data_IF_210557633022
#
_entry.id   IF_210557633022
#
_cell.length_a   1.000
_cell.length_b   1.000
_cell.length_c   1.000
_cell.angle_alpha   90.00
_cell.angle_beta   90.00
_cell.angle_gamma   90.00
#
_symmetry.space_group_name_H-M   'P 1'
#
loop_
_entity.id
_entity.type
_entity.pdbx_description
1 polymer ?
#
# COMPACT_ATOMS: atom_id res chain seq x y z
N UNK A 1 26.90 3.02 9.39
CA UNK A 1 27.11 3.37 8.44
C UNK A 1 26.60 1.89 7.47
N UNK A 2 27.00 1.05 7.85
CA UNK A 2 26.50 -0.40 7.04
C UNK A 2 25.34 -1.24 8.20
N UNK A 3 25.63 -1.24 9.53
CA UNK A 3 24.92 -1.23 10.41
C UNK A 3 23.54 -0.39 10.26
N UNK A 4 23.69 1.24 10.11
CA UNK A 4 22.34 1.63 9.55
C UNK A 4 21.54 1.27 8.75
N UNK A 5 22.14 0.93 7.37
CA UNK A 5 22.03 1.04 5.82
C UNK A 5 21.05 -0.40 5.98
N UNK A 6 21.90 -1.81 6.95
CA UNK A 6 21.23 -3.09 7.16
C UNK A 6 19.55 -2.91 7.98
N UNK A 7 19.94 -2.13 9.40
CA UNK A 7 18.89 -1.71 10.08
C UNK A 7 17.55 -0.91 9.57
N UNK A 8 18.03 -0.33 8.67
CA UNK A 8 16.76 0.50 7.53
C UNK A 8 16.04 -0.18 6.71
N UNK A 9 17.22 -1.51 6.34
CA UNK A 9 16.53 -2.32 5.39
C UNK A 9 15.60 -3.33 5.97
N UNK A 10 16.39 -4.04 6.83
CA UNK A 10 15.42 -5.08 8.10
C UNK A 10 14.43 -4.92 8.09
N UNK A 11 14.39 -3.08 9.27
CA UNK A 11 12.81 -2.49 9.72
C UNK A 11 11.60 -2.25 9.06
N UNK A 12 12.06 -1.39 7.93
CA UNK A 12 11.34 -1.60 6.51
C UNK A 12 10.69 -2.71 5.84
N UNK A 13 11.58 -3.42 5.54
CA UNK A 13 11.68 -4.46 5.15
C UNK A 13 10.08 -5.53 5.91
N UNK A 14 10.80 -5.32 7.22
CA UNK A 14 9.28 -6.29 8.41
C UNK A 14 8.02 -5.47 7.97
N UNK A 15 7.88 -4.26 7.72
CA UNK A 15 7.03 -3.32 7.89
C UNK A 15 5.91 -3.31 7.12
N UNK A 16 6.88 -3.38 5.79
CA UNK A 16 5.84 -3.18 4.25
C UNK A 16 5.75 -4.62 3.91
N UNK A 17 6.41 -5.55 4.49
CA UNK A 17 6.07 -7.15 3.90
C UNK A 17 4.48 -7.11 4.38
N UNK A 18 4.33 -6.56 5.97
CA UNK A 18 3.14 -7.46 6.57
C UNK A 18 1.98 -6.81 5.00
N UNK A 19 1.08 -7.60 4.75
CA UNK A 19 0.37 -7.21 3.84
C UNK A 19 -0.72 -6.59 4.43
N UNK A 20 -1.07 -5.28 3.77
CA UNK A 20 -1.49 -4.35 3.64
C UNK A 20 -2.43 -4.11 2.85
N UNK A 21 -3.40 -2.59 2.74
CA UNK A 21 -4.51 -2.36 1.55
C UNK A 21 -3.21 -1.94 0.31
N UNK A 22 -2.52 -1.51 0.46
CA UNK A 22 -1.28 -0.89 -0.85
C UNK A 22 -0.96 -2.54 -1.30
N UNK A 23 -0.46 -3.28 -1.02
CA UNK A 23 0.22 -4.79 -1.11
C UNK A 23 -0.61 -5.58 -1.66
N UNK A 24 -1.91 -5.74 -1.33
CA UNK A 24 -3.16 -6.04 -1.85
C UNK A 24 -3.44 -5.27 -3.33
N UNK A 25 -3.65 -4.01 -3.36
CA UNK A 25 -4.15 -3.01 -4.43
C UNK A 25 -2.96 -3.25 -5.58
N UNK A 26 -1.95 -3.60 -5.60
CA UNK A 26 -0.59 -3.39 -6.49
C UNK A 26 -0.96 -5.02 -6.98
N UNK A 27 -1.19 -6.18 -6.01
CA UNK A 27 -0.87 -7.23 -6.56
C UNK A 27 -1.92 -7.60 -7.36
N UNK A 28 -2.85 -7.27 -7.54
CA UNK A 28 -4.55 -6.97 -8.36
C UNK A 28 -3.77 -6.12 -9.59
N UNK A 29 -3.46 -5.21 -9.66
CA UNK A 29 -2.41 -4.31 -10.62
C UNK A 29 -1.88 -5.79 -11.40
N UNK A 30 -0.75 -6.05 -11.10
CA UNK A 30 0.22 -6.98 -11.24
C UNK A 30 0.25 -7.91 -11.93
N UNK A 31 -1.51 -8.78 -11.34
CA UNK A 31 -1.96 -9.94 -11.88
C UNK A 31 -3.08 -9.76 -13.04
N UNK A 32 -3.83 -8.97 -13.14
CA UNK A 32 -4.49 -7.87 -14.42
C UNK A 32 -3.39 -7.38 -15.36
N UNK A 33 -2.04 -7.84 -15.45
CA UNK A 33 -1.05 -6.46 -16.15
C UNK A 33 -1.48 -5.45 -16.15
N UNK A 34 -2.35 -4.61 -15.61
CA UNK A 34 -2.88 -2.87 -15.81
C UNK A 34 -2.21 -2.03 -15.28
N UNK A 35 -0.77 -1.28 -15.52
CA UNK A 35 -0.11 -0.45 -15.28
C UNK A 35 0.17 -0.56 -13.93
N UNK A 36 0.96 -2.22 -13.76
CA UNK A 36 1.46 -2.13 -12.69
C UNK A 36 3.00 -1.40 -11.86
N UNK A 37 3.41 -1.42 -13.05
CA UNK A 37 4.63 -0.41 -13.13
C UNK A 37 4.80 0.80 -12.11
N UNK A 38 3.52 1.19 -12.90
CA UNK A 38 3.12 2.59 -12.84
C UNK A 38 2.77 2.69 -10.77
N UNK A 39 1.70 2.03 -10.60
CA UNK A 39 1.39 1.96 -9.41
C UNK A 39 2.76 0.94 -8.34
N UNK A 40 3.52 0.63 -9.03
CA UNK A 40 4.88 0.16 -8.03
C UNK A 40 5.77 1.15 -7.75
N UNK A 41 5.81 2.04 -8.65
CA UNK A 41 6.99 3.30 -8.79
C UNK A 41 6.31 4.54 -8.16
N UNK A 42 4.76 4.35 -8.01
CA UNK A 42 4.26 5.45 -7.61
C UNK A 42 4.41 5.19 -5.96
N UNK A 43 3.90 3.68 -5.71
CA UNK A 43 4.67 2.93 -3.64
C UNK A 43 5.56 3.70 -3.71
N UNK A 44 6.72 3.42 -4.67
CA UNK A 44 8.07 3.86 -4.38
C UNK A 44 8.55 4.96 -3.62
N UNK A 45 7.79 5.62 -4.57
CA UNK A 45 8.05 6.89 -4.92
C UNK A 45 7.23 8.20 -2.95
N UNK A 46 6.54 7.76 -3.29
CA UNK A 46 5.41 7.64 -1.78
C UNK A 46 6.06 7.25 -1.04
N UNK A 47 6.51 5.83 -0.78
CA UNK A 47 7.41 5.91 0.63
C UNK A 47 9.07 6.48 0.92
N UNK A 48 9.55 6.47 -0.11
CA UNK A 48 10.97 7.18 -0.07
C UNK A 48 10.51 8.91 -0.01
N UNK A 49 9.66 9.75 -0.05
CA UNK A 49 9.56 10.86 0.13
C UNK A 49 8.86 10.82 1.89
N UNK A 50 7.90 9.93 2.34
CA UNK A 50 7.20 9.92 3.54
C UNK A 50 8.62 8.95 4.20
N UNK A 51 9.14 8.36 3.73
CA UNK A 51 10.58 8.17 4.66
C UNK A 51 11.43 9.62 4.99
N UNK A 52 11.98 9.86 4.16
CA UNK A 52 12.71 11.21 4.41
C UNK A 52 12.21 12.14 4.93
N UNK A 53 10.69 12.47 4.64
CA UNK A 53 10.11 13.97 5.29
C UNK A 53 9.96 12.92 7.19
N UNK A 54 9.44 12.04 7.07
CA UNK A 54 9.32 11.65 8.66
C UNK A 54 10.83 11.35 9.64
N UNK A 55 11.82 11.08 9.20
CA UNK A 55 13.14 11.33 8.92
C UNK A 55 13.62 12.30 9.59
N UNK A 56 13.36 13.42 8.40
CA UNK A 56 14.02 14.97 8.59
C UNK A 56 13.01 16.12 8.57
N UNK A 57 11.75 15.75 9.45
CA UNK A 57 10.77 17.24 9.15
C UNK A 57 9.70 17.47 9.47
N UNK A 58 8.73 15.95 9.62
CA UNK A 58 7.22 16.33 9.57
C UNK A 58 7.20 15.46 10.58
N UNK A 59 7.39 14.70 11.38
CA UNK A 59 7.55 12.98 12.26
C UNK A 59 6.75 14.46 13.92
N UNK A 60 7.40 15.65 14.17
CA UNK A 60 6.69 16.69 15.05
C UNK A 60 5.92 17.33 15.01
N UNK A 61 5.82 17.37 13.51
CA UNK A 61 4.61 18.55 13.18
C UNK A 61 3.21 17.86 13.54
N UNK A 62 3.49 16.54 12.95
CA UNK A 62 1.99 15.58 12.67
C UNK A 62 1.33 15.29 14.36
N UNK A 63 2.49 15.51 15.26
CA UNK A 63 1.86 15.35 16.57
C UNK A 63 1.39 16.75 17.18
N UNK A 64 1.75 17.63 16.36
CA UNK A 64 0.54 18.69 16.77
C UNK A 64 -0.54 19.01 16.28
N UNK A 65 -1.01 17.88 15.29
CA UNK A 65 -1.88 17.74 14.62
C UNK A 65 -3.14 17.03 14.76
N UNK A 66 -3.82 16.31 15.55
CA UNK A 66 -4.71 14.90 16.34
C UNK A 66 -5.52 15.15 15.22
N UNK A 67 -6.16 16.29 15.51
CA UNK A 67 -7.16 16.81 14.72
C UNK A 67 -7.35 16.23 13.14
N UNK A 68 -6.26 16.28 12.01
CA UNK A 68 -5.96 16.30 11.05
C UNK A 68 -6.15 15.00 10.94
N UNK A 69 -5.44 13.96 12.24
CA UNK A 69 -5.34 12.63 11.59
C UNK A 69 -6.69 11.91 11.87
N UNK A 70 -7.56 12.04 12.83
CA UNK A 70 -8.44 11.99 12.73
C UNK A 70 -9.80 11.95 11.72
N UNK A 71 -9.78 13.11 11.16
CA UNK A 71 -10.00 13.68 10.02
C UNK A 71 -10.04 12.69 8.74
N UNK A 72 -8.40 12.49 8.63
CA UNK A 72 -8.13 11.70 7.95
C UNK A 72 -8.17 9.90 7.39
N UNK A 73 -8.25 9.86 9.10
CA UNK A 73 -8.89 8.35 9.61
C UNK A 73 -10.21 8.28 8.83
N UNK A 74 -11.16 9.29 9.20
CA UNK A 74 -12.54 8.86 8.68
C UNK A 74 -12.76 9.04 7.34
N UNK A 75 -11.72 9.92 6.05
CA UNK A 75 -12.24 9.73 5.31
C UNK A 75 -11.17 8.34 4.62
N UNK A 76 -10.04 7.55 5.37
CA UNK A 76 -9.83 6.50 5.18
C UNK A 76 -10.66 5.17 4.92
N UNK A 77 -11.60 5.64 6.23
CA UNK A 77 -12.37 4.48 6.92
C UNK A 77 -13.63 4.55 5.35
N UNK A 78 -13.90 5.45 5.02
CA UNK A 78 -14.92 5.47 3.82
C UNK A 78 -14.48 5.10 2.92
N UNK A 79 -13.36 5.66 2.57
CA UNK A 79 -12.46 5.15 0.99
C UNK A 79 -12.28 3.61 0.88
N UNK A 80 -12.04 3.58 2.06
CA UNK A 80 -11.27 1.31 2.13
C UNK A 80 -12.90 1.34 2.04
N UNK A 81 -13.90 0.89 2.78
CA UNK A 81 -15.34 0.61 2.76
C UNK A 81 -15.65 0.37 1.57
N UNK A 82 -15.66 1.84 0.48
CA UNK A 82 -15.98 1.71 -0.39
C UNK A 82 -15.14 0.85 -1.38
N UNK A 83 -13.85 0.77 -1.45
CA UNK A 83 -13.02 -0.14 -1.83
C UNK A 83 -13.51 -1.44 -2.01
N UNK A 84 -13.52 -1.99 -0.43
CA UNK A 84 -13.90 -3.22 -0.02
C UNK A 84 -15.52 -3.55 -0.75
N UNK A 85 -16.33 -2.95 -1.05
CA UNK A 85 -17.79 -3.24 -1.40
C UNK A 85 -17.84 -2.79 -2.96
N UNK A 86 -16.37 -2.27 -3.67
CA UNK A 86 -16.74 -2.44 -5.09
C UNK A 86 -15.68 -3.90 -4.96
N UNK A 87 -14.84 -4.21 -4.12
CA UNK A 87 -14.11 -5.74 -4.34
C UNK A 87 -14.90 -6.44 -4.16
N UNK A 88 -16.34 -7.04 -2.75
CA UNK A 88 -16.93 -7.84 -3.13
C UNK A 88 -17.47 -7.91 -3.97
N UNK A 89 -18.15 -6.88 -4.94
CA UNK A 89 -19.38 -6.64 -5.65
C UNK A 89 -18.73 -7.10 -7.12
N UNK A 90 -16.87 -7.15 -6.98
CA UNK A 90 -16.49 -7.68 -8.40
C UNK A 90 -16.42 -9.55 -7.95
N UNK A 91 -16.36 -9.89 -6.72
CA UNK A 91 -15.94 -11.14 -6.61
C UNK A 91 -17.40 -11.77 -6.90
N UNK A 92 -18.20 -10.83 -6.88
CA UNK A 92 -19.93 -11.90 -6.40
C UNK A 92 -20.30 -11.72 -7.85
N UNK A 93 -19.96 -11.12 -8.74
CA UNK A 93 -20.04 -10.72 -10.34
C UNK A 93 -19.17 -11.72 -10.80
N UNK A 94 -19.31 -12.45 -10.46
CA UNK A 94 -17.85 -13.42 -11.57
C UNK A 94 -18.05 -13.41 -12.82
N UNK A 95 -16.89 -13.50 -13.94
CA UNK A 95 -17.41 -13.38 -15.26
C UNK A 95 -18.59 -13.14 -16.00
N UNK A 96 -19.23 -12.61 -15.40
CA UNK A 96 -20.80 -11.62 -16.15
C UNK A 96 -20.22 -10.77 -16.84
N UNK A 97 -19.06 -10.22 -16.21
CA UNK A 97 -18.13 -9.44 -16.94
C UNK A 97 -16.95 -9.19 -18.12
N UNK A 98 -16.74 -10.73 -18.19
CA UNK A 98 -15.74 -11.15 -19.04
C UNK A 98 -16.48 -11.91 -20.42
N UNK A 99 -17.43 -12.44 -20.29
CA UNK A 99 -18.12 -12.05 -21.34
C UNK A 99 -18.90 -11.88 -22.32
N UNK A 100 -19.51 -10.40 -21.47
CA UNK A 100 -19.71 -9.32 -21.90
C UNK A 100 -19.10 -8.77 -22.78
N UNK A 101 -17.99 -8.79 -23.03
CA UNK A 101 -16.36 -8.06 -23.58
C UNK A 101 -16.67 -6.59 -23.02
N UNK A 102 -16.89 -6.53 -21.74
CA UNK A 102 -16.60 -5.08 -21.00
C UNK A 102 -15.65 -4.98 -19.76
N UNK A 103 -14.79 -5.94 -20.27
CA UNK A 103 -13.28 -5.42 -19.06
C UNK A 103 -12.91 -4.65 -19.89
N UNK A 104 -12.97 -2.95 -19.69
CA UNK A 104 -12.41 -2.16 -20.20
C UNK A 104 -11.38 -1.88 -19.13
N UNK A 105 -10.28 -2.15 -20.05
CA UNK A 105 -9.00 -1.83 -18.94
C UNK A 105 -9.02 -0.95 -18.22
N UNK A 106 -8.48 -0.56 -16.98
CA UNK A 106 -8.37 0.37 -15.94
C UNK A 106 -7.42 1.58 -16.72
N UNK A 107 -8.13 3.05 -16.72
CA UNK A 107 -7.86 4.16 -16.93
C UNK A 107 -6.27 4.25 -16.51
N UNK A 108 -5.10 4.77 -16.63
CA UNK A 108 -3.86 4.78 -16.38
C UNK A 108 -4.20 6.16 -15.27
N UNK A 109 -5.02 7.21 -15.62
CA UNK A 109 -5.62 7.92 -14.39
C UNK A 109 -6.17 7.43 -13.25
N UNK A 110 -6.97 6.45 -13.48
CA UNK A 110 -7.83 6.00 -12.29
C UNK A 110 -6.99 4.73 -11.09
N UNK A 111 -5.95 4.48 -11.68
CA UNK A 111 -5.18 3.17 -11.58
C UNK A 111 -3.56 4.35 -10.23
N UNK A 112 -3.68 5.63 -11.13
CA UNK A 112 -2.28 6.05 -10.01
C UNK A 112 -3.54 7.20 -9.09
N UNK A 113 -4.97 7.90 -9.00
CA UNK A 113 -5.35 8.35 -7.86
C UNK A 113 -5.80 6.99 -6.99
N UNK A 114 -6.23 5.69 -7.64
CA UNK A 114 -6.51 4.88 -6.53
C UNK A 114 -4.96 4.66 -6.04
N UNK A 115 -3.87 4.48 -6.34
CA UNK A 115 -2.37 4.16 -5.64
C UNK A 115 -2.27 5.07 -5.02
N UNK A 116 -2.78 6.65 -4.98
CA UNK A 116 -2.11 7.60 -4.30
C UNK A 116 -3.23 7.65 -3.26
N UNK A 117 -4.62 7.22 -3.09
CA UNK A 117 -5.50 6.87 -2.47
C UNK A 117 -5.33 5.61 -1.54
N UNK A 118 -5.20 4.33 -1.64
CA UNK A 118 -4.85 3.39 -0.69
C UNK A 118 -3.40 4.24 -0.25
N UNK A 119 -2.84 4.63 -0.78
CA UNK A 119 -1.46 5.02 0.34
C UNK A 119 -1.42 6.26 1.23
N UNK A 120 -2.22 6.87 0.70
CA UNK A 120 -2.53 8.54 1.73
C UNK A 120 -3.64 8.52 2.02
N UNK A 121 -5.04 7.93 2.02
CA UNK A 121 -5.96 7.51 2.67
C UNK A 121 -6.00 6.90 3.95
N UNK A 122 -4.01 5.89 4.00
CA UNK A 122 -4.67 4.97 4.97
C UNK A 122 -3.50 5.42 5.76
N UNK A 123 -4.91 5.70 6.70
CA UNK A 123 -3.89 6.50 8.14
C UNK A 123 -2.61 6.01 8.83
N UNK A 124 -2.56 4.16 8.98
CA UNK A 124 -1.82 3.47 9.32
C UNK A 124 0.06 3.77 8.43
N UNK A 125 0.17 4.52 7.36
CA UNK A 125 1.12 5.19 6.85
C UNK A 125 1.68 5.57 7.67
N UNK A 126 1.19 6.74 8.04
CA UNK A 126 1.45 7.61 8.75
C UNK A 126 2.12 7.47 9.87
N UNK A 127 1.53 6.44 10.98
CA UNK A 127 2.33 5.83 11.98
C UNK A 127 3.68 5.23 11.52
N UNK A 128 3.71 4.23 10.25
CA UNK A 128 4.29 3.45 10.25
C UNK A 128 5.71 4.14 9.56
N UNK A 129 5.66 5.33 9.04
CA UNK A 129 6.39 6.01 8.36
C UNK A 129 6.78 7.49 8.56
N UNK A 130 6.12 8.07 9.79
CA UNK A 130 6.47 9.51 10.26
C UNK A 130 6.31 9.29 11.50
N UNK A 131 6.17 8.26 12.18
CA UNK A 131 6.45 7.76 13.61
C UNK A 131 7.46 7.05 14.15
N UNK A 132 6.95 5.35 13.62
CA UNK A 132 8.06 4.24 13.68
C UNK A 132 9.21 4.32 13.65
N UNK A 133 9.19 4.24 12.06
CA UNK A 133 10.53 4.14 11.27
C UNK A 133 11.49 5.33 11.59
N UNK A 134 11.11 6.39 11.46
CA UNK A 134 11.85 7.67 12.33
C UNK A 134 12.13 7.54 13.45
N UNK A 135 11.90 6.99 14.69
CA UNK A 135 12.01 6.57 15.65
C UNK A 135 12.91 5.74 16.04
N UNK A 136 13.27 4.40 15.48
CA UNK A 136 14.63 3.65 15.07
C UNK A 136 15.36 4.33 14.18
N UNK A 137 14.95 5.12 13.37
CA UNK A 137 16.06 5.72 12.31
C UNK A 137 16.72 7.08 13.58
N UNK A 138 16.38 7.38 14.49
CA UNK A 138 17.26 8.67 15.00
C UNK A 138 17.76 7.66 16.32
N UNK A 139 17.74 6.71 16.45
CA UNK A 139 18.95 5.89 17.60
C UNK A 139 19.96 5.54 16.52
N UNK A 140 20.13 5.69 15.38
CA UNK A 140 21.19 4.82 14.53
C UNK A 140 22.16 6.60 13.97
N UNK A 141 23.12 5.93 13.92
CA UNK A 141 24.72 7.05 14.32
C UNK A 141 24.70 7.83 12.82
N UNK A 142 23.83 6.70 11.68
CA UNK A 142 23.88 7.56 9.79
C UNK A 142 22.14 7.32 9.72
N UNK A 143 21.58 8.46 10.06
CA UNK A 143 20.20 8.35 9.94
C UNK A 143 19.84 8.20 8.19
N UNK A 144 20.96 8.78 7.33
CA UNK A 144 20.89 9.05 6.07
C UNK A 144 21.00 7.55 5.12
N UNK A 145 21.99 7.31 5.81
CA UNK A 145 22.09 5.48 5.32
C UNK A 145 21.18 5.28 6.08
N UNK A 146 20.09 4.78 6.87
CA UNK A 146 19.11 4.41 7.53
C UNK A 146 18.26 4.35 6.44
N UNK A 147 17.77 5.81 5.99
CA UNK A 147 16.81 5.94 4.88
C UNK A 147 17.04 5.38 3.71
N UNK A 148 18.14 5.45 3.38
CA UNK A 148 18.63 4.28 1.73
C UNK A 148 18.22 3.34 1.93
N UNK A 149 18.85 2.58 2.94
CA UNK A 149 17.90 1.23 3.56
C UNK A 149 16.65 0.76 3.85
N UNK A 150 15.93 1.94 4.01
CA UNK A 150 14.69 1.64 3.98
C UNK A 150 14.16 2.17 2.68
N UNK A 151 14.23 2.75 1.65
CA UNK A 151 14.17 2.71 0.48
C UNK A 151 14.20 2.16 -0.43
N UNK A 152 15.48 1.52 -0.26
CA UNK A 152 16.23 -0.52 -0.80
C UNK A 152 15.00 -0.86 -0.78
N UNK A 153 14.28 -1.31 0.72
CA UNK A 153 13.34 -2.50 1.19
C UNK A 153 12.50 -2.10 0.04
N UNK A 154 12.01 -0.66 0.04
CA UNK A 154 10.30 -0.47 -0.42
C UNK A 154 10.94 -1.15 -2.03
N UNK A 155 11.53 -0.40 -2.79
CA UNK A 155 11.83 -0.43 -4.29
C UNK A 155 11.93 -2.49 -4.41
N UNK A 156 13.02 -3.27 -4.03
CA UNK A 156 12.88 -4.31 -3.68
C UNK A 156 11.56 -4.84 -3.37
N UNK A 157 11.16 -4.74 -2.39
CA UNK A 157 9.63 -4.90 -2.20
C UNK A 157 8.58 -4.86 -3.73
N UNK A 158 8.30 -3.53 -3.89
CA UNK A 158 7.42 -3.51 -4.74
C UNK A 158 7.68 -4.10 -6.26
N UNK A 159 8.69 -3.89 -6.36
CA UNK A 159 9.59 -4.56 -7.78
C UNK A 159 9.10 -5.59 -7.64
N UNK A 160 9.68 -6.43 -6.82
CA UNK A 160 9.26 -7.63 -6.88
C UNK A 160 7.51 -8.44 -6.78
N UNK A 161 6.84 -7.65 -5.87
CA UNK A 161 5.14 -7.55 -6.21
C UNK A 161 5.00 -7.48 -7.56
N UNK A 162 5.61 -6.25 -8.19
CA UNK A 162 5.15 -5.97 -9.49
C UNK A 162 5.15 -6.96 -10.52
N UNK A 163 6.55 -7.22 -9.91
CA UNK A 163 7.22 -8.42 -11.31
C UNK A 163 6.52 -9.68 -11.29
N UNK A 164 6.70 -9.92 -10.11
CA UNK A 164 5.92 -11.50 -9.08
C UNK A 164 4.53 -11.50 -9.28
N UNK A 165 3.88 -10.64 -9.20
CA UNK A 165 2.24 -10.59 -9.95
C UNK A 165 2.14 -10.74 -11.12
N UNK A 166 2.35 -9.90 -12.09
CA UNK A 166 2.31 -9.93 -13.68
C UNK A 166 3.06 -11.65 -13.96
N UNK A 167 4.37 -12.32 -13.36
CA UNK A 167 4.33 -13.43 -13.71
C UNK A 167 4.11 -14.48 -13.43
N UNK A 168 2.66 -14.43 -12.58
CA UNK A 168 1.79 -15.52 -11.61
C UNK A 168 0.50 -15.35 -12.93
N UNK A 169 0.28 -14.20 -13.74
CA UNK A 169 -1.07 -14.06 -14.16
C UNK A 169 -1.41 -15.01 -14.92
N UNK A 170 -0.59 -15.73 -15.63
CA UNK A 170 -1.02 -17.00 -16.70
C UNK A 170 -1.32 -17.69 -15.78
N UNK A 171 -0.77 -18.03 -14.79
CA UNK A 171 -1.48 -19.44 -13.64
C UNK A 171 -2.77 -18.87 -13.02
N UNK A 172 -2.83 -17.53 -12.63
CA UNK A 172 -4.17 -17.02 -12.28
C UNK A 172 -5.28 -16.76 -12.89
N UNK A 173 -4.70 -16.77 -14.34
CA UNK A 173 -5.91 -17.17 -15.53
C UNK A 173 -7.36 -17.24 -15.16
N UNK A 174 -7.18 -18.28 -14.08
CA UNK A 174 -8.62 -19.01 -13.61
C UNK A 174 -9.78 -17.99 -13.12
N UNK A 175 -10.78 -18.24 -13.69
CA UNK A 175 -12.05 -17.20 -12.93
C UNK A 175 -12.29 -17.38 -11.24
N UNK A 176 -12.05 -18.53 -10.92
CA UNK A 176 -11.85 -18.80 -9.11
C UNK A 176 -10.93 -18.63 -8.40
N UNK A 177 -9.52 -18.31 -9.17
CA UNK A 177 -8.48 -17.44 -8.64
C UNK A 177 -8.62 -15.76 -8.45
N UNK A 178 -9.22 -15.53 -9.53
CA UNK A 178 -9.98 -13.98 -9.39
C UNK A 178 -10.98 -13.59 -8.60
N UNK A 179 -12.18 -14.51 -8.21
CA UNK A 179 -12.83 -14.33 -6.78
C UNK A 179 -12.21 -14.45 -5.68
N UNK A 180 -11.12 -15.31 -5.78
CA UNK A 180 -10.86 -15.31 -4.25
C UNK A 180 -9.80 -14.43 -4.22
N UNK A 181 -9.29 -13.95 -5.40
CA UNK A 181 -8.22 -12.43 -4.80
C UNK A 181 -9.28 -11.25 -4.42
N UNK A 182 -9.87 -11.23 -4.97
CA UNK A 182 -10.63 -9.82 -5.39
C UNK A 182 -11.90 -10.14 -3.80
N UNK A 183 -12.14 -10.83 -3.33
CA UNK A 183 -12.66 -11.93 -2.20
C UNK A 183 -11.97 -10.95 -0.94
N UNK A 184 -10.58 -11.89 -1.07
CA UNK A 184 -9.61 -11.77 -0.17
C UNK A 184 -9.11 -10.31 -0.23
N UNK A 185 -8.84 -9.63 -1.12
CA UNK A 185 -8.85 -7.93 -1.17
C UNK A 185 -9.93 -7.24 -0.47
N UNK A 186 -11.35 -7.55 -0.65
CA UNK A 186 -11.83 -7.03 -0.20
C UNK A 186 -12.49 -7.29 1.25
N UNK A 187 -11.93 -8.33 1.59
CA UNK A 187 -12.07 -8.84 3.23
C UNK A 187 -11.07 -8.42 3.85
N UNK A 188 -10.00 -7.54 3.43
CA UNK A 188 -8.50 -7.10 4.19
C UNK A 188 -8.93 -5.78 4.08
N UNK A 189 -9.70 -5.12 3.03
CA UNK A 189 -9.76 -3.48 2.99
C UNK A 189 -11.19 -3.50 4.54
N UNK A 190 -12.18 -4.47 4.32
CA UNK A 190 -12.71 -4.01 5.42
C UNK A 190 -12.44 -4.61 6.53
N UNK A 191 -11.35 -5.46 6.74
CA UNK A 191 -10.77 -5.13 8.36
C UNK A 191 -10.41 -4.17 8.73
N UNK A 192 -9.47 -3.77 7.73
CA UNK A 192 -8.82 -2.41 8.16
C UNK A 192 -9.82 -1.18 8.28
N UNK A 193 -11.07 -1.37 7.40
CA UNK A 193 -11.89 0.47 8.06
C UNK A 193 -12.69 -0.36 9.10
N UNK A 194 -12.72 -1.38 9.47
CA UNK A 194 -13.86 -1.53 11.03
C UNK A 194 -12.22 -1.42 12.13
N UNK A 195 -11.05 -1.61 11.62
CA UNK A 195 -9.70 -1.38 12.75
C UNK A 195 -10.01 0.11 12.80
N UNK A 196 -9.69 0.73 11.75
CA UNK A 196 -9.78 1.97 11.82
C UNK A 196 -10.58 2.43 12.75
N UNK A 197 -11.95 2.21 12.95
CA UNK A 197 -13.14 2.87 13.43
C UNK A 197 -13.56 2.51 14.25
N UNK A 198 -12.89 1.18 15.18
CA UNK A 198 -13.10 0.61 16.46
C UNK A 198 -11.62 0.97 17.43
N UNK A 199 -10.77 0.88 17.03
CA UNK A 199 -9.51 1.08 17.48
C UNK A 199 -8.70 2.24 17.36
N UNK A 200 -9.49 3.64 16.54
CA UNK A 200 -8.66 4.65 16.56
C UNK A 200 -7.87 4.84 15.30
N UNK A 201 -6.83 5.43 15.92
CA UNK A 201 -5.04 5.53 15.38
C UNK A 201 -4.25 5.10 16.42
#
# INVERSE_FOLDING_TARGET
>A
MLESYLTGLIVCGGIIVAIGAQNAYLLSQAIRREHHWWSAGLCMVADVTLFTLGMFGISAALMAMPEALEILRWLGVAFLGWLAIQSFVRASRGRAALEAGEVTKRSLKAVVFTTLAVTLLNPQVYLDTLLLIPAVGAQQEDATTFVAGASSASILWFGLLAWGGSALAPILARPLAWRIIDGVIGVMMAAIALHLTFSGL
#
